data_IF_175748445075
#
_entry.id   IF_175748445075
#
_cell.length_a   1.000
_cell.length_b   1.000
_cell.length_c   1.000
_cell.angle_alpha   90.00
_cell.angle_beta   90.00
_cell.angle_gamma   90.00
#
_symmetry.space_group_name_H-M   'P 1'
#
loop_
_entity.id
_entity.type
_entity.pdbx_description
1 polymer ?
#
# COMPACT_ATOMS: atom_id res chain seq x y z
N UNK A 1 -1.38 5.14 26.10
CA UNK A 1 -1.08 6.56 25.73
C UNK A 1 0.42 7.26 24.91
N UNK A 2 1.42 6.24 25.79
CA UNK A 2 3.10 6.61 25.09
C UNK A 2 2.79 5.50 24.25
N UNK A 3 2.42 4.90 23.96
CA UNK A 3 2.93 3.54 22.83
C UNK A 3 2.70 3.76 21.41
N UNK A 4 1.09 4.17 21.56
CA UNK A 4 0.26 4.85 20.83
C UNK A 4 0.24 5.88 19.80
N UNK A 5 1.42 6.93 20.75
CA UNK A 5 1.77 8.29 20.16
C UNK A 5 3.10 7.68 19.50
N UNK A 6 3.89 6.79 20.09
CA UNK A 6 5.40 6.57 19.38
C UNK A 6 4.55 5.73 17.84
N UNK A 7 3.94 4.88 17.60
CA UNK A 7 3.40 4.41 16.26
C UNK A 7 3.00 5.49 15.41
N UNK A 8 1.92 6.07 15.97
CA UNK A 8 1.57 7.37 15.31
C UNK A 8 2.90 7.94 14.78
N UNK A 9 3.18 8.53 15.50
CA UNK A 9 4.45 9.29 14.97
C UNK A 9 5.40 8.72 13.77
N UNK A 10 5.93 7.17 13.81
CA UNK A 10 6.58 6.51 13.53
C UNK A 10 5.76 5.96 11.90
N UNK A 11 4.58 6.07 11.81
CA UNK A 11 3.56 5.68 11.02
C UNK A 11 2.58 6.44 9.75
N UNK A 12 2.71 7.64 10.54
CA UNK A 12 1.62 8.35 10.02
C UNK A 12 2.50 9.75 10.18
N UNK A 13 3.56 10.32 9.82
CA UNK A 13 4.53 11.33 9.75
C UNK A 13 3.79 12.76 9.76
N UNK A 14 2.72 12.41 8.64
CA UNK A 14 1.66 13.64 7.86
C UNK A 14 0.45 13.46 8.08
N UNK A 15 -0.33 13.05 9.48
CA UNK A 15 -1.28 12.76 9.34
C UNK A 15 -1.43 11.56 9.07
N UNK A 16 -3.23 11.07 9.48
CA UNK A 16 -3.79 10.09 8.85
C UNK A 16 -4.35 10.27 7.88
N UNK A 17 -4.74 9.83 6.72
CA UNK A 17 -5.33 9.58 5.58
C UNK A 17 -7.18 10.34 5.98
N UNK A 18 -7.28 11.02 5.08
CA UNK A 18 -9.04 11.21 6.08
C UNK A 18 -10.06 10.92 4.81
N UNK A 19 -11.67 10.36 5.41
CA UNK A 19 -11.90 10.21 4.49
C UNK A 19 -13.00 10.82 3.89
N UNK A 20 -13.25 11.04 2.76
CA UNK A 20 -14.15 11.84 2.25
C UNK A 20 -15.53 11.41 1.63
N UNK A 21 -15.50 10.14 1.88
CA UNK A 21 -16.79 9.34 1.05
C UNK A 21 -17.90 9.73 2.45
N UNK A 22 -18.97 9.40 1.94
CA UNK A 22 -20.30 10.15 2.54
C UNK A 22 -20.65 8.60 3.01
N UNK A 23 -20.85 9.15 4.52
CA UNK A 23 -21.62 7.57 5.12
C UNK A 23 -20.86 6.14 5.25
N UNK A 24 -19.38 6.25 5.23
CA UNK A 24 -18.46 5.09 5.37
C UNK A 24 -17.97 4.72 6.68
N UNK A 25 -18.28 3.40 6.98
CA UNK A 25 -18.10 2.88 8.30
C UNK A 25 -16.66 2.40 8.78
N UNK A 26 -15.71 2.97 8.67
CA UNK A 26 -14.12 3.09 8.90
C UNK A 26 -13.42 2.90 10.62
N UNK A 27 -13.09 1.97 10.95
CA UNK A 27 -11.94 2.14 12.10
C UNK A 27 -10.78 2.02 11.84
N UNK A 28 -9.28 2.78 12.85
CA UNK A 28 -8.16 3.19 12.56
C UNK A 28 -7.90 1.17 13.07
N UNK A 29 -6.97 0.88 12.58
CA UNK A 29 -5.99 -0.66 13.43
C UNK A 29 -5.08 0.19 13.52
N UNK A 30 -4.26 -0.65 14.58
CA UNK A 30 -2.78 -0.07 14.76
C UNK A 30 -2.38 -1.32 15.00
N UNK A 31 -1.41 -0.88 14.67
CA UNK A 31 -0.43 -2.32 14.91
C UNK A 31 1.39 -1.41 15.25
N UNK A 32 2.33 -2.13 15.31
CA UNK A 32 3.83 -1.98 15.92
C UNK A 32 4.32 -1.17 14.80
N UNK A 33 4.15 -1.60 13.34
CA UNK A 33 5.05 -1.04 12.41
C UNK A 33 3.92 -0.20 11.46
N UNK A 34 2.86 -0.46 11.21
CA UNK A 34 1.83 0.26 10.77
C UNK A 34 0.25 0.54 11.19
N UNK A 35 -0.21 1.42 10.57
CA UNK A 35 -1.62 1.70 10.81
C UNK A 35 -2.44 1.88 9.58
N UNK A 36 -3.59 1.13 9.78
CA UNK A 36 -4.57 0.79 8.66
C UNK A 36 -6.15 1.52 8.90
N UNK A 37 -6.78 2.18 7.82
CA UNK A 37 -7.98 2.69 7.81
C UNK A 37 -9.06 0.99 7.76
N UNK A 38 -9.86 0.26 7.95
CA UNK A 38 -10.29 -0.38 7.73
C UNK A 38 -11.95 -0.22 7.69
N UNK A 39 -12.61 -0.44 6.33
CA UNK A 39 -14.14 -0.52 6.01
C UNK A 39 -14.89 -1.66 6.25
N UNK A 40 -15.66 -1.24 7.43
CA UNK A 40 -16.83 -2.83 7.53
C UNK A 40 -18.00 -2.77 6.62
N UNK A 41 -17.68 -1.73 5.61
CA UNK A 41 -18.42 -2.23 3.89
C UNK A 41 -18.24 -2.84 2.98
N UNK A 42 -16.96 -2.87 2.99
CA UNK A 42 -16.34 -3.75 1.87
C UNK A 42 -15.22 -4.77 2.53
N UNK A 43 -15.14 -4.57 4.13
CA UNK A 43 -14.33 -6.01 4.76
C UNK A 43 -13.07 -6.14 4.60
N UNK A 44 -12.09 -4.86 3.82
CA UNK A 44 -10.77 -4.88 3.76
C UNK A 44 -10.60 -3.01 3.96
N UNK A 45 -9.00 -3.17 4.50
CA UNK A 45 -8.45 -1.89 4.37
C UNK A 45 -8.37 -0.94 3.38
N UNK A 46 -9.19 0.46 3.56
CA UNK A 46 -9.02 1.60 2.07
C UNK A 46 -7.62 1.77 2.14
N UNK A 47 -6.94 1.71 2.97
CA UNK A 47 -5.81 2.20 2.82
C UNK A 47 -4.50 1.49 4.40
N UNK A 48 -3.59 1.34 4.30
CA UNK A 48 -2.28 1.29 5.45
C UNK A 48 -1.13 1.82 4.73
N UNK A 49 -0.57 2.52 5.96
CA UNK A 49 0.79 3.19 6.21
C UNK A 49 1.42 2.95 7.38
N UNK A 50 2.72 3.10 6.00
CA UNK A 50 4.37 2.70 7.35
C UNK A 50 5.44 3.30 7.04
N UNK A 51 6.32 3.47 8.06
CA UNK A 51 7.60 3.66 7.29
C UNK A 51 8.70 2.82 7.63
N UNK A 52 9.54 3.02 6.31
CA UNK A 52 10.87 1.80 6.24
C UNK A 52 11.99 2.93 6.51
N UNK A 53 13.26 2.46 7.33
CA UNK A 53 14.16 3.27 7.91
C UNK A 53 15.27 2.91 6.62
N UNK A 54 16.31 4.02 6.56
CA UNK A 54 17.03 3.37 5.84
C UNK A 54 18.48 2.41 6.10
N UNK A 55 18.39 1.22 5.75
CA UNK A 55 18.94 0.11 6.04
C UNK A 55 20.40 0.38 6.40
N UNK A 56 20.83 0.72 7.65
CA UNK A 56 21.91 0.84 8.34
C UNK A 56 22.81 -0.53 7.81
N UNK A 57 23.01 -1.26 6.85
CA UNK A 57 23.94 -2.08 6.31
C UNK A 57 25.68 -1.67 6.44
N UNK A 58 25.74 -0.36 6.54
CA UNK A 58 26.84 -0.43 6.79
C UNK A 58 27.14 0.18 8.04
N UNK A 59 26.74 0.51 9.11
CA UNK A 59 26.97 0.52 10.53
C UNK A 59 26.46 -0.19 11.79
N UNK A 60 27.76 -1.22 11.55
CA UNK A 60 27.47 -2.57 13.09
C UNK A 60 26.76 -2.19 14.08
N UNK A 61 26.42 -1.08 14.29
CA UNK A 61 25.88 -0.85 15.93
C UNK A 61 24.51 -0.49 16.31
N UNK A 62 23.38 -0.72 15.02
CA UNK A 62 22.21 -0.19 14.91
C UNK A 62 21.39 -1.50 13.90
N UNK A 63 20.41 -2.18 15.52
CA UNK A 63 19.17 -2.67 14.09
C UNK A 63 18.06 -2.41 13.15
N UNK A 64 19.10 -2.64 12.06
CA UNK A 64 18.56 -3.06 10.52
C UNK A 64 16.81 -3.30 10.56
N UNK A 65 16.63 -2.18 9.85
CA UNK A 65 15.32 -2.79 9.10
C UNK A 65 15.54 -4.65 8.31
N UNK A 66 15.14 -5.25 8.48
CA UNK A 66 15.66 -6.68 7.38
C UNK A 66 14.23 -7.57 7.05
N UNK A 67 14.74 -7.52 5.73
CA UNK A 67 13.88 -8.48 4.76
C UNK A 67 13.58 -9.70 4.87
N UNK A 68 12.76 -10.74 5.38
CA UNK A 68 12.84 -11.98 5.50
C UNK A 68 12.58 -12.67 4.17
N UNK A 69 13.45 -13.48 3.76
CA UNK A 69 13.36 -14.54 2.87
C UNK A 69 12.27 -15.81 3.06
N UNK A 70 11.68 -15.74 4.51
CA UNK A 70 10.74 -17.13 4.61
C UNK A 70 9.82 -16.53 4.01
N UNK A 71 9.51 -18.12 3.65
CA UNK A 71 7.92 -18.48 3.10
C UNK A 71 6.85 -18.28 3.52
N UNK A 72 5.82 -17.08 3.67
CA UNK A 72 4.63 -17.02 4.89
C UNK A 72 3.61 -17.32 4.00
N UNK A 73 3.47 -18.34 2.57
CA UNK A 73 2.39 -18.45 1.78
C UNK A 73 1.62 -19.18 2.92
N UNK A 74 -0.16 -19.08 2.77
CA UNK A 74 -1.12 -19.89 3.19
C UNK A 74 -1.33 -19.64 5.02
N UNK A 75 -0.23 -18.35 5.40
CA UNK A 75 -0.26 -18.27 7.03
C UNK A 75 -1.29 -16.47 6.83
N UNK A 76 -2.53 -16.72 7.75
CA UNK A 76 -3.22 -15.91 8.06
C UNK A 76 -3.83 -16.10 9.53
N UNK A 77 -2.87 -14.71 10.59
CA UNK A 77 -3.79 -14.39 11.78
C UNK A 77 -5.32 -14.17 11.66
N UNK A 78 -6.19 -14.39 12.79
CA UNK A 78 -7.08 -13.47 12.28
C UNK A 78 -6.97 -12.17 13.67
N UNK A 79 -7.47 -11.48 13.02
CA UNK A 79 -8.04 -9.59 13.90
C UNK A 79 -9.13 -9.83 14.72
N UNK A 80 -8.50 -10.10 16.27
CA UNK A 80 -9.80 -10.25 16.90
C UNK A 80 -10.59 -8.87 17.16
N UNK A 81 -10.33 -7.73 16.50
CA UNK A 81 -11.17 -6.59 16.56
C UNK A 81 -12.32 -6.71 15.54
N UNK A 82 -12.41 -7.19 14.41
CA UNK A 82 -13.28 -7.73 12.88
C UNK A 82 -13.51 -8.69 13.24
N UNK A 83 -15.20 -9.38 12.90
CA UNK A 83 -15.83 -10.24 13.07
C UNK A 83 -15.12 -11.03 11.66
N UNK A 84 -14.62 -12.04 11.86
CA UNK A 84 -14.10 -13.02 10.78
C UNK A 84 -15.72 -13.07 9.48
N UNK A 85 -15.09 -13.12 8.78
CA UNK A 85 -15.79 -13.68 7.39
C UNK A 85 -14.63 -14.86 6.55
N UNK A 86 -15.85 -15.64 6.11
CA UNK A 86 -14.98 -16.72 5.02
C UNK A 86 -13.86 -16.22 4.14
N UNK A 87 -14.13 -15.05 3.49
CA UNK A 87 -13.21 -14.56 2.06
C UNK A 87 -11.75 -13.62 3.68
N UNK A 88 -11.85 -13.92 4.61
CA UNK A 88 -10.77 -13.57 5.43
C UNK A 88 -10.04 -14.90 5.60
N UNK A 89 -10.36 -16.17 5.00
CA UNK A 89 -9.74 -17.21 5.83
C UNK A 89 -8.78 -18.02 4.48
N UNK A 90 -7.69 -18.77 4.87
CA UNK A 90 -7.00 -19.38 4.08
C UNK A 90 -7.59 -20.49 2.96
N UNK A 91 -8.53 -20.78 3.96
CA UNK A 91 -9.31 -21.97 3.13
C UNK A 91 -10.30 -21.67 1.89
N UNK A 92 -10.29 -20.27 1.69
CA UNK A 92 -11.27 -19.43 1.13
C UNK A 92 -10.32 -19.37 -0.74
N UNK A 93 -9.22 -18.81 -0.41
CA UNK A 93 -8.23 -19.12 -1.68
C UNK A 93 -7.10 -20.48 -1.63
N UNK A 94 -6.92 -20.91 -1.10
CA UNK A 94 -6.49 -22.38 -1.28
C UNK A 94 -6.73 -22.99 -2.88
N UNK A 95 -5.91 -23.22 -3.65
CA UNK A 95 -6.48 -23.85 -4.62
C UNK A 95 -7.16 -23.12 -5.77
N UNK A 96 -7.34 -21.87 -5.65
CA UNK A 96 -7.91 -21.04 -6.95
C UNK A 96 -6.46 -20.44 -7.34
N UNK A 97 -7.14 -20.85 -8.97
CA UNK A 97 -6.03 -20.57 -9.87
C UNK A 97 -5.97 -19.26 -10.49
N UNK A 98 -7.32 -18.45 -10.01
CA UNK A 98 -6.98 -17.20 -10.64
C UNK A 98 -7.11 -16.00 -9.63
N UNK A 99 -7.30 -16.18 -8.53
CA UNK A 99 -7.92 -15.37 -6.93
C UNK A 99 -7.07 -15.72 -6.09
N UNK A 100 -6.24 -15.06 -5.76
CA UNK A 100 -5.16 -15.21 -4.45
C UNK A 100 -5.47 -13.85 -3.42
N UNK A 101 -4.90 -13.51 -2.42
CA UNK A 101 -4.43 -12.42 -1.57
C UNK A 101 -3.24 -11.62 -1.69
N UNK A 102 -3.18 -10.36 -1.36
CA UNK A 102 -2.06 -9.62 -0.61
C UNK A 102 -1.62 -9.25 0.32
N UNK A 103 -1.01 -8.77 0.88
CA UNK A 103 -0.71 -7.92 2.18
C UNK A 103 -0.70 -6.41 1.74
N UNK A 104 -1.32 -5.27 1.94
CA UNK A 104 -0.71 -4.02 2.21
C UNK A 104 0.40 -3.59 2.95
N UNK A 105 0.49 -3.82 4.08
CA UNK A 105 1.95 -3.86 4.62
C UNK A 105 2.75 -5.09 4.61
N UNK A 106 3.91 -5.16 3.95
CA UNK A 106 4.49 -6.46 3.86
C UNK A 106 4.92 -7.21 5.12
N UNK A 107 4.81 -8.65 4.85
CA UNK A 107 5.10 -8.86 6.28
C UNK A 107 6.70 -9.60 6.47
N UNK A 108 7.43 -9.16 5.32
CA UNK A 108 8.85 -9.01 4.85
C UNK A 108 9.50 -8.14 5.63
N UNK A 109 8.57 -6.84 6.00
CA UNK A 109 9.25 -5.95 6.03
C UNK A 109 9.32 -5.85 8.33
N UNK A 110 10.35 -6.30 8.76
CA UNK A 110 10.31 -6.37 10.40
C UNK A 110 11.54 -5.49 10.76
N UNK A 111 11.02 -4.53 11.64
CA UNK A 111 12.16 -3.76 12.12
C UNK A 111 12.76 -4.29 13.52
N UNK A 112 13.76 -4.89 13.46
CA UNK A 112 15.00 -5.21 14.75
C UNK A 112 14.81 -6.75 14.66
N UNK A 113 14.04 -7.42 13.36
CA UNK A 113 14.02 -9.05 13.93
C UNK A 113 14.02 -9.66 12.01
N UNK A 114 15.20 -10.31 11.72
CA UNK A 114 14.90 -10.72 10.43
C UNK A 114 14.08 -11.75 9.99
N UNK A 115 13.22 -12.27 11.13
CA UNK A 115 12.03 -13.12 10.93
C UNK A 115 10.67 -12.51 10.48
N UNK A 116 9.54 -12.99 9.92
CA UNK A 116 8.41 -12.28 9.31
C UNK A 116 7.69 -11.89 10.66
N UNK A 117 7.31 -10.33 10.32
CA UNK A 117 6.36 -9.46 11.00
C UNK A 117 4.81 -10.36 10.81
N UNK A 118 5.32 -10.81 12.05
CA UNK A 118 3.57 -11.77 12.65
C UNK A 118 2.11 -11.04 12.46
N UNK A 119 2.30 -9.64 13.16
CA UNK A 119 1.33 -8.92 13.00
C UNK A 119 0.64 -8.07 11.41
N UNK A 120 1.39 -8.07 10.19
CA UNK A 120 1.39 -8.04 9.36
C UNK A 120 0.47 -8.98 8.73
N UNK A 121 0.63 -10.59 9.14
CA UNK A 121 -0.39 -11.38 8.88
C UNK A 121 -1.52 -11.62 8.94
N UNK A 122 -2.11 -10.45 10.19
CA UNK A 122 -3.59 -10.56 10.43
C UNK A 122 -4.54 -10.52 8.68
N UNK A 123 -5.27 -10.76 9.48
CA UNK A 123 -6.64 -10.49 8.28
C UNK A 123 -7.64 -9.08 7.74
N UNK A 124 -6.59 -8.68 8.53
CA UNK A 124 -7.24 -7.21 8.50
C UNK A 124 -6.06 -5.98 7.50
N UNK A 125 -5.85 -6.55 7.20
CA UNK A 125 -4.50 -6.57 6.22
C UNK A 125 -3.85 -7.52 4.53
N UNK A 126 -5.04 -7.87 4.42
CA UNK A 126 -5.70 -8.56 3.54
C UNK A 126 -6.15 -8.13 1.96
N UNK A 127 -5.85 -7.96 1.02
CA UNK A 127 -6.51 -7.48 0.00
C UNK A 127 -6.87 -8.94 -1.15
N UNK A 128 -7.77 -8.68 -1.63
CA UNK A 128 -7.96 -10.00 -3.35
C UNK A 128 -6.94 -9.15 -4.01
N UNK A 129 -6.45 -10.23 -4.45
CA UNK A 129 -5.53 -9.72 -5.38
C UNK A 129 -5.42 -11.26 -6.45
N UNK A 130 -4.91 -10.94 -7.43
CA UNK A 130 -4.93 -11.68 -9.44
C UNK A 130 -3.41 -12.43 -9.02
N UNK A 131 -3.26 -13.61 -8.93
CA UNK A 131 -2.29 -13.96 -8.90
C UNK A 131 -1.03 -13.33 -9.98
N UNK A 132 -1.26 -12.65 -11.41
CA UNK A 132 -0.48 -12.13 -12.60
C UNK A 132 -0.17 -10.89 -11.33
N UNK A 133 -0.54 -10.44 -10.75
CA UNK A 133 -0.63 -9.16 -10.02
C UNK A 133 0.53 -9.03 -8.97
N UNK A 134 -0.42 -10.21 -8.36
CA UNK A 134 1.25 -10.53 -7.18
C UNK A 134 2.55 -10.72 -7.61
N UNK A 135 3.15 -10.94 -9.16
CA UNK A 135 4.48 -10.66 -9.22
C UNK A 135 4.93 -9.24 -9.39
N UNK A 136 4.18 -8.55 -10.16
CA UNK A 136 4.25 -6.71 -9.53
C UNK A 136 4.85 -6.45 -7.72
N UNK A 137 3.42 -6.37 -7.53
CA UNK A 137 3.18 -6.66 -5.89
C UNK A 137 4.48 -6.60 -5.22
N UNK A 138 5.04 -8.42 -5.51
CA UNK A 138 6.24 -8.91 -4.59
C UNK A 138 7.31 -8.39 -5.37
N UNK A 139 7.64 -7.82 -6.82
CA UNK A 139 9.08 -7.22 -7.13
C UNK A 139 9.30 -5.93 -6.71
N UNK A 140 7.70 -5.62 -6.04
CA UNK A 140 7.51 -3.98 -5.97
C UNK A 140 7.97 -3.82 -4.14
N UNK A 141 7.35 -4.69 -3.22
CA UNK A 141 7.76 -4.83 -1.84
C UNK A 141 8.99 -5.11 -1.52
N UNK A 142 9.46 -6.12 -2.56
CA UNK A 142 11.18 -7.06 -2.03
C UNK A 142 12.47 -6.68 -2.44
N UNK A 143 11.82 -5.61 -3.84
CA UNK A 143 13.06 -5.34 -4.61
C UNK A 143 13.02 -3.62 -4.60
N UNK A 144 11.98 -3.14 -5.22
CA UNK A 144 11.93 -1.65 -5.23
C UNK A 144 11.90 -0.62 -3.92
N UNK A 145 11.31 -1.67 -2.94
CA UNK A 145 10.81 -0.29 -1.96
C UNK A 145 12.08 -0.52 -0.95
N UNK A 146 12.84 -1.38 -1.23
CA UNK A 146 14.07 -1.21 -0.30
C UNK A 146 15.54 -0.60 -1.14
N UNK A 147 14.98 -0.49 -2.16
CA UNK A 147 15.94 0.49 -2.94
C UNK A 147 15.57 2.07 -3.19
N UNK A 148 14.22 1.85 -3.09
CA UNK A 148 13.67 3.53 -2.32
C UNK A 148 14.07 3.86 -1.12
N UNK A 149 14.21 3.02 -0.02
CA UNK A 149 14.19 3.68 1.16
C UNK A 149 15.69 4.26 1.15
N UNK A 150 16.15 3.00 0.62
CA UNK A 150 17.74 3.17 0.64
C UNK A 150 18.42 4.37 0.30
N UNK A 151 17.93 5.15 -1.15
CA UNK A 151 18.30 6.44 -1.97
C UNK A 151 17.71 7.50 -1.14
N UNK A 152 16.94 7.18 -0.71
CA UNK A 152 16.31 8.52 -0.13
C UNK A 152 16.45 8.83 1.05
N UNK A 153 16.91 7.98 2.32
CA UNK A 153 17.17 8.19 3.88
C UNK A 153 15.64 7.64 4.61
N UNK A 154 14.99 6.67 3.79
CA UNK A 154 13.52 5.94 4.43
C UNK A 154 12.96 6.47 3.99
N UNK A 155 11.68 5.56 3.75
CA UNK A 155 10.53 6.19 3.00
C UNK A 155 9.14 5.59 4.02
N UNK A 156 8.12 6.63 3.92
CA UNK A 156 6.55 6.71 4.04
C UNK A 156 5.92 5.87 3.08
N UNK A 157 5.13 5.05 3.14
CA UNK A 157 4.06 4.53 2.15
C UNK A 157 3.06 4.14 2.78
N UNK A 158 1.85 4.85 2.20
CA UNK A 158 0.61 4.47 2.03
C UNK A 158 0.45 3.71 0.86
N UNK A 159 -0.64 2.35 0.75
CA UNK A 159 -1.20 1.70 -0.12
C UNK A 159 -2.37 0.72 0.18
N UNK A 160 -3.33 0.92 -1.30
CA UNK A 160 -4.68 0.17 -0.50
C UNK A 160 -5.49 0.32 -1.95
N UNK A 161 -6.59 -0.45 -1.85
CA UNK A 161 -7.40 -0.84 -3.06
C UNK A 161 -8.02 0.51 -3.72
N UNK A 162 -8.28 -0.03 -5.14
CA UNK A 162 -8.98 1.19 -5.49
C UNK A 162 -10.34 0.57 -6.15
N UNK A 163 -11.40 1.45 -6.77
CA UNK A 163 -12.75 0.94 -7.03
C UNK A 163 -12.93 2.10 -8.03
N UNK A 164 -12.63 1.57 -9.55
CA UNK A 164 -13.39 2.67 -10.14
C UNK A 164 -13.95 1.73 -11.67
N UNK A 165 -14.45 1.31 -11.40
CA UNK A 165 -15.78 0.19 -12.26
C UNK A 165 -16.05 0.60 -13.56
N UNK A 166 -16.88 2.35 -13.40
CA UNK A 166 -17.31 3.37 -14.15
C UNK A 166 -16.81 3.87 -15.05
N UNK A 167 -15.18 3.19 -14.90
CA UNK A 167 -14.01 4.09 -15.24
C UNK A 167 -14.28 5.82 -15.66
N UNK A 168 -14.54 6.22 -14.47
CA UNK A 168 -14.72 7.68 -14.48
C UNK A 168 -13.78 8.39 -13.92
N UNK A 169 -12.72 7.71 -13.36
CA UNK A 169 -11.56 8.82 -12.31
C UNK A 169 -11.52 8.46 -10.44
N UNK A 170 -12.98 8.56 -10.37
CA UNK A 170 -13.62 8.74 -8.87
C UNK A 170 -13.88 7.40 -7.77
N UNK A 171 -14.21 7.22 -6.60
CA UNK A 171 -14.18 6.35 -5.92
C UNK A 171 -15.76 5.66 -6.20
N UNK A 172 -15.99 4.19 -6.42
CA UNK A 172 -17.39 3.76 -6.79
C UNK A 172 -18.05 4.36 -5.76
N UNK A 173 -19.39 4.17 -5.87
CA UNK A 173 -20.45 4.27 -4.52
C UNK A 173 -20.68 2.83 -4.24
N UNK A 174 -21.34 2.71 -2.97
CA UNK A 174 -21.52 1.39 -2.68
C UNK A 174 -22.78 0.35 -3.21
N UNK A 175 -23.48 1.48 -3.85
CA UNK A 175 -24.21 0.75 -4.72
C UNK A 175 -23.76 0.60 -6.21
N UNK A 176 -22.45 0.63 -6.82
CA UNK A 176 -21.70 0.81 -7.72
C UNK A 176 -21.02 -0.35 -7.25
N UNK A 177 -20.56 -0.89 -5.98
CA UNK A 177 -19.67 -1.49 -5.34
C UNK A 177 -20.44 -2.84 -5.37
N UNK A 178 -21.38 -2.73 -4.76
CA UNK A 178 -22.19 -3.84 -4.88
C UNK A 178 -22.76 -4.66 -5.80
N UNK A 179 -22.82 -3.84 -6.88
CA UNK A 179 -23.46 -4.03 -9.07
C UNK A 179 -22.24 -4.81 -9.24
N UNK A 180 -21.17 -4.79 -8.95
CA UNK A 180 -20.03 -5.23 -9.35
C UNK A 180 -19.10 -6.08 -8.70
N UNK A 181 -19.91 -6.51 -7.49
CA UNK A 181 -18.88 -7.76 -6.63
C UNK A 181 -19.27 -8.57 -7.46
N UNK A 182 -18.31 -9.96 -7.01
CA UNK A 182 -18.16 -11.20 -7.67
C UNK A 182 -18.89 -12.07 -6.82
N UNK A 183 -19.40 -13.09 -7.25
CA UNK A 183 -19.63 -14.32 -6.51
C UNK A 183 -18.28 -15.41 -6.89
N UNK A 184 -17.76 -16.14 -6.04
CA UNK A 184 -16.51 -17.02 -5.70
C UNK A 184 -16.98 -17.85 -5.01
N UNK A 185 -16.86 -19.21 -4.67
CA UNK A 185 -17.01 -20.02 -3.93
C UNK A 185 -18.39 -19.83 -3.02
N UNK A 186 -19.31 -19.64 -3.44
CA UNK A 186 -20.61 -19.12 -2.84
C UNK A 186 -20.35 -17.69 -1.60
N UNK A 187 -19.54 -16.81 -1.96
CA UNK A 187 -18.86 -15.44 -1.11
C UNK A 187 -19.26 -14.63 -1.94
N UNK A 188 -19.53 -13.48 -1.90
CA UNK A 188 -19.69 -12.27 -2.32
C UNK A 188 -17.94 -11.51 -2.17
N UNK A 189 -17.46 -11.33 -2.99
CA UNK A 189 -16.17 -10.49 -2.95
C UNK A 189 -16.50 -9.36 -3.99
N UNK A 190 -15.64 -7.83 -2.99
CA UNK A 190 -15.45 -6.71 -3.76
C UNK A 190 -13.64 -7.25 -4.19
N UNK A 191 -13.82 -7.00 -5.86
CA UNK A 191 -11.99 -7.44 -6.55
C UNK A 191 -11.65 -5.86 -6.70
N UNK A 192 -10.90 -5.18 -6.10
CA UNK A 192 -10.05 -4.01 -6.77
C UNK A 192 -10.06 -3.86 -8.08
N UNK A 193 -10.22 -2.44 -8.78
CA UNK A 193 -9.98 -2.22 -9.88
C UNK A 193 -8.08 -2.21 -10.62
N UNK A 194 -7.78 -1.17 -9.43
CA UNK A 194 -6.39 -1.06 -9.30
C UNK A 194 -5.79 -1.17 -7.56
N UNK A 195 -4.57 -1.04 -7.68
CA UNK A 195 -3.59 -0.45 -6.44
C UNK A 195 -3.43 1.09 -6.48
N UNK A 196 -3.20 1.74 -5.32
CA UNK A 196 -2.93 2.78 -5.05
C UNK A 196 -1.37 2.68 -4.02
N UNK A 197 -0.26 3.28 -4.47
CA UNK A 197 0.82 3.55 -3.69
C UNK A 197 1.17 4.64 -3.67
N UNK A 198 1.30 5.55 -2.59
CA UNK A 198 1.89 6.83 -2.56
C UNK A 198 3.18 6.51 -1.78
N UNK A 199 4.14 7.14 -2.32
CA UNK A 199 5.54 7.03 -1.39
C UNK A 199 5.90 8.57 -0.80
N UNK A 200 6.25 8.89 0.01
CA UNK A 200 6.81 10.09 0.65
C UNK A 200 8.38 10.06 1.43
N UNK A 201 8.71 10.77 0.68
CA UNK A 201 10.41 11.28 1.48
C UNK A 201 10.96 12.50 1.89
N UNK A 202 11.76 12.82 2.33
CA UNK A 202 12.22 14.57 2.41
C UNK A 202 12.82 14.68 0.67
N UNK A 203 12.34 15.91 0.54
CA UNK A 203 13.63 16.39 -0.86
C UNK A 203 15.02 16.49 -0.30
N UNK A 204 15.32 16.56 0.95
CA UNK A 204 16.81 17.06 1.61
C UNK A 204 16.86 15.04 2.37
N UNK A 205 17.85 14.63 1.61
CA UNK A 205 18.39 13.10 1.89
C UNK A 205 18.75 12.85 3.03
N UNK A 206 19.27 14.25 3.72
CA UNK A 206 19.93 13.89 5.04
C UNK A 206 18.63 14.28 6.03
N UNK A 207 17.38 14.43 5.72
CA UNK A 207 16.35 14.11 6.42
C UNK A 207 15.89 12.52 6.70
N UNK A 208 14.93 12.76 7.78
CA UNK A 208 13.77 10.95 7.59
C UNK A 208 12.83 11.52 7.33
N UNK A 209 11.91 10.68 7.11
CA UNK A 209 10.49 10.64 6.33
C UNK A 209 9.23 11.59 7.79
N UNK A 210 10.18 11.01 8.88
CA UNK A 210 9.70 11.94 10.24
C UNK A 210 9.69 12.88 10.86
N UNK A 211 10.91 14.21 9.88
CA UNK A 211 11.69 15.31 10.06
C UNK A 211 11.50 16.30 9.56
N UNK A 212 10.84 15.83 8.00
CA UNK A 212 10.90 16.19 6.78
C UNK A 212 10.33 18.20 6.84
N UNK A 213 10.90 19.13 6.37
CA UNK A 213 10.76 20.23 5.79
C UNK A 213 9.86 20.29 4.75
N UNK A 214 10.40 19.58 3.98
CA UNK A 214 10.06 19.52 2.58
C UNK A 214 9.74 18.28 2.13
N UNK A 215 8.58 17.91 1.39
CA UNK A 215 8.39 16.45 1.00
C UNK A 215 8.49 16.49 -0.64
N UNK A 216 9.34 15.33 -0.68
CA UNK A 216 9.14 14.62 -2.12
C UNK A 216 8.14 13.15 -2.17
N UNK A 217 7.66 13.28 -3.12
CA UNK A 217 6.81 12.36 -4.00
C UNK A 217 6.76 11.75 -5.03
N UNK A 218 5.72 10.26 -5.03
CA UNK A 218 5.75 9.45 -5.93
C UNK A 218 4.41 8.61 -5.52
N UNK A 219 3.72 9.10 -6.75
CA UNK A 219 2.43 8.10 -6.60
C UNK A 219 1.81 7.39 -7.66
N UNK A 220 1.66 5.85 -7.52
CA UNK A 220 1.19 4.69 -8.81
C UNK A 220 -0.21 4.67 -8.82
N UNK A 221 -0.88 4.41 -9.75
CA UNK A 221 -2.26 4.04 -9.88
C UNK A 221 -2.35 2.44 -10.54
N UNK A 222 -1.94 1.39 -10.01
CA UNK A 222 -1.45 0.08 -10.84
C UNK A 222 -2.49 -0.83 -11.16
N UNK A 223 -3.11 -1.32 -12.44
CA UNK A 223 -4.26 -1.52 -13.02
C UNK A 223 -3.91 -3.09 -12.25
N UNK A 224 -4.82 -3.67 -11.59
CA UNK A 224 -5.23 -5.28 -11.01
C UNK A 224 -6.07 -5.84 -11.92
N UNK A 225 -5.35 -6.77 -12.60
CA UNK A 225 -5.49 -7.53 -14.54
C UNK A 225 -4.93 -8.76 -14.10
N UNK A 226 -5.68 -9.34 -14.84
CA UNK A 226 -5.75 -11.00 -14.29
C UNK A 226 -4.75 -11.80 -15.54
N UNK A 227 -4.07 -10.74 -15.77
CA UNK A 227 -2.63 -11.48 -16.79
C UNK A 227 -1.59 -10.34 -16.80
N UNK A 228 -0.55 -10.21 -17.48
CA UNK A 228 0.73 -9.03 -17.53
C UNK A 228 0.66 -8.86 -19.52
N UNK A 229 0.02 -8.90 -20.04
CA UNK A 229 -0.54 -8.56 -21.31
C UNK A 229 0.47 -7.29 -21.48
N UNK A 230 -0.08 -6.55 -21.16
CA UNK A 230 0.04 -4.98 -21.57
C UNK A 230 1.58 -4.82 -21.38
N UNK A 231 2.97 -5.95 -20.04
CA UNK A 231 3.94 -5.68 -20.55
C UNK A 231 4.45 -6.61 -21.31
N UNK A 232 4.02 -7.37 -22.15
CA UNK A 232 4.00 -8.06 -22.81
C UNK A 232 5.76 -8.79 -22.07
N UNK A 233 5.98 -9.48 -21.23
CA UNK A 233 6.64 -9.99 -20.01
C UNK A 233 7.24 -11.14 -20.52
N UNK A 234 6.92 -11.83 -21.58
CA UNK A 234 7.90 -12.97 -22.33
C UNK A 234 8.91 -13.00 -22.83
N UNK A 235 9.84 -13.92 -21.99
CA UNK A 235 11.24 -13.33 -21.99
C UNK A 235 11.91 -12.45 -21.76
N UNK A 236 11.07 -11.80 -20.51
CA UNK A 236 12.00 -10.42 -20.52
C UNK A 236 11.92 -10.61 -18.68
N UNK A 237 13.11 -10.36 -18.32
CA UNK A 237 13.31 -10.29 -16.82
C UNK A 237 12.81 -9.29 -15.97
N UNK A 238 11.78 -9.60 -14.61
CA UNK A 238 10.78 -8.76 -14.09
C UNK A 238 11.57 -7.33 -13.29
N UNK A 239 12.61 -7.14 -13.73
CA UNK A 239 13.38 -5.68 -13.04
C UNK A 239 13.36 -4.87 -14.48
N UNK A 240 13.11 -5.91 -15.41
CA UNK A 240 12.61 -4.52 -16.93
C UNK A 240 11.32 -3.92 -16.89
N UNK A 241 10.48 -4.84 -16.97
CA UNK A 241 8.80 -4.74 -17.43
C UNK A 241 8.15 -4.37 -16.03
N UNK A 242 8.50 -4.62 -15.03
CA UNK A 242 7.74 -4.38 -13.50
C UNK A 242 7.78 -2.27 -13.38
N UNK A 243 9.02 -2.41 -13.40
CA UNK A 243 9.64 -0.79 -13.36
C UNK A 243 9.31 -0.36 -14.51
N UNK A 244 8.93 -0.38 -15.62
CA UNK A 244 8.42 0.28 -17.17
C UNK A 244 6.82 0.37 -16.62
N UNK A 245 6.25 -0.95 -16.08
CA UNK A 245 4.89 -0.54 -15.92
C UNK A 245 4.37 0.47 -14.76
N UNK A 246 5.21 0.18 -13.49
CA UNK A 246 5.13 1.34 -12.94
C UNK A 246 5.09 2.94 -12.98
N UNK A 247 6.67 2.88 -13.85
CA UNK A 247 6.64 4.45 -14.72
C UNK A 247 5.53 5.08 -15.48
N UNK A 248 4.77 3.90 -16.17
CA UNK A 248 3.94 4.39 -17.16
C UNK A 248 2.86 4.36 -16.49
N UNK A 249 2.61 3.62 -15.01
CA UNK A 249 1.26 4.30 -14.53
C UNK A 249 1.77 5.05 -13.17
N UNK A 250 2.47 5.69 -12.92
CA UNK A 250 2.84 6.92 -12.25
C UNK A 250 1.62 7.68 -12.32
N UNK A 251 1.18 8.52 -10.66
CA UNK A 251 0.24 9.55 -10.72
C UNK A 251 0.04 10.65 -9.70
N UNK A 252 -0.38 12.01 -10.10
CA UNK A 252 -0.60 12.55 -9.05
C UNK A 252 -0.88 12.23 -7.85
N UNK A 253 -0.91 12.57 -6.55
CA UNK A 253 -1.06 12.25 -5.44
C UNK A 253 -2.72 13.01 -5.30
N UNK A 254 -3.23 13.90 -6.76
CA UNK A 254 -4.24 14.52 -6.40
C UNK A 254 -5.22 13.45 -7.16
N UNK A 255 -5.10 12.60 -8.07
CA UNK A 255 -5.58 11.46 -9.00
C UNK A 255 -5.99 10.04 -7.89
N UNK A 256 -4.87 10.01 -6.80
CA UNK A 256 -5.28 9.07 -5.89
C UNK A 256 -6.53 9.50 -5.29
N UNK A 257 -6.11 10.65 -4.67
CA UNK A 257 -7.38 11.03 -3.66
C UNK A 257 -8.66 10.92 -4.50
N UNK A 258 -8.74 11.22 -5.84
CA UNK A 258 -10.00 11.63 -6.62
C UNK A 258 -10.46 9.71 -6.48
N UNK A 259 -9.64 8.83 -7.36
CA UNK A 259 -10.16 7.82 -7.32
C UNK A 259 -10.29 6.73 -5.93
N UNK A 260 -9.66 7.76 -4.46
CA UNK A 260 -10.13 6.90 -3.43
C UNK A 260 -10.97 7.34 -2.87
N UNK A 261 -11.38 8.33 -2.83
CA UNK A 261 -11.78 9.65 -1.60
C UNK A 261 -11.06 9.90 -0.49
N UNK A 262 -9.78 9.52 -0.72
CA UNK A 262 -9.09 9.80 0.74
C UNK A 262 -8.41 11.34 0.51
N UNK A 263 -7.97 11.99 1.41
CA UNK A 263 -7.53 13.17 1.61
C UNK A 263 -5.88 13.54 2.39
N UNK A 264 -4.79 13.21 2.08
CA UNK A 264 -2.99 12.90 2.76
C UNK A 264 -2.56 14.26 2.76
N UNK A 265 -1.81 14.21 4.09
CA UNK A 265 -0.83 15.57 4.21
C UNK A 265 -2.10 16.16 5.10
N UNK A 266 -3.01 16.10 5.39
CA UNK A 266 -4.04 17.20 6.48
C UNK A 266 -3.11 17.92 7.65
N UNK A 267 -2.17 16.88 8.43
CA UNK A 267 -1.66 17.60 9.48
C UNK A 267 -0.02 18.12 9.13
N UNK A 268 0.06 18.16 8.14
CA UNK A 268 1.58 19.18 7.31
C UNK A 268 1.39 20.65 8.16
N UNK A 269 2.24 21.20 8.28
CA UNK A 269 2.52 22.80 8.69
C UNK A 269 2.48 23.55 7.76
N UNK A 270 2.73 23.69 6.43
CA UNK A 270 2.85 24.18 5.46
C UNK A 270 1.33 24.39 5.06
N UNK A 271 1.22 25.59 4.30
CA UNK A 271 0.36 26.36 3.75
C UNK A 271 -0.68 25.73 2.89
N UNK A 272 -2.02 25.36 2.48
CA UNK A 272 -2.79 24.53 1.95
C UNK A 272 -2.33 24.68 0.14
N UNK A 273 -2.37 25.81 0.13
CA UNK A 273 -1.80 26.26 -1.65
C UNK A 273 -0.58 25.53 -1.87
N UNK A 274 0.78 24.92 -1.04
CA UNK A 274 1.91 24.47 -1.06
C UNK A 274 1.50 22.94 -1.58
N UNK A 275 0.56 22.17 -0.08
CA UNK A 275 0.15 21.07 -0.25
C UNK A 275 -0.43 20.60 -1.84
N UNK A 276 -1.57 21.34 -2.03
CA UNK A 276 -1.96 21.36 -3.12
C UNK A 276 -1.04 21.64 -4.67
N UNK A 277 0.04 22.04 -4.50
CA UNK A 277 1.45 21.88 -5.18
C UNK A 277 1.69 21.19 -5.62
N UNK A 278 2.27 20.45 -4.56
CA UNK A 278 2.61 19.10 -4.11
C UNK A 278 1.79 17.71 -4.95
N UNK A 279 0.39 17.77 -4.10
CA UNK A 279 -0.39 16.57 -4.65
C UNK A 279 -0.96 16.71 -6.35
N UNK A 280 -0.19 18.18 -7.14
CA UNK A 280 -0.78 18.09 -8.48
C UNK A 280 0.55 17.75 -9.28
N UNK A 281 1.87 17.30 -8.53
CA UNK A 281 3.19 17.51 -9.09
C UNK A 281 2.97 15.86 -9.50
N UNK A 282 3.08 15.68 -10.71
CA UNK A 282 3.44 14.60 -11.79
C UNK A 282 5.07 14.62 -12.19
N UNK A 283 5.76 13.46 -11.12
CA UNK A 283 7.27 13.45 -12.02
C UNK A 283 7.47 12.91 -13.24
N UNK A 284 8.54 13.42 -13.28
CA UNK A 284 9.34 13.41 -14.96
C UNK A 284 10.39 12.74 -14.84
N UNK A 285 10.72 11.01 -15.69
CA UNK A 285 11.82 10.80 -15.64
C UNK A 285 12.30 10.96 -17.37
N UNK A 286 13.30 11.34 -17.01
CA UNK A 286 14.43 12.06 -18.39
C UNK A 286 14.43 10.64 -19.00
N UNK A 287 14.44 11.12 -20.38
CA UNK A 287 14.74 10.11 -21.35
C UNK A 287 16.61 9.08 -21.34
N UNK A 288 17.28 9.66 -20.58
CA UNK A 288 18.19 8.92 -20.68
C UNK A 288 18.81 8.38 -19.11
N UNK A 289 17.82 8.23 -18.65
CA UNK A 289 18.23 7.18 -17.31
C UNK A 289 17.53 5.66 -16.98
#
# INVERSE_FOLDING_TARGET
>A
MTQEKAIKRGTLPYGRPRILRKNSTVCLLYQHQFVSGYSHDILMPLWTAYTIDRNASICHLFTSDSFSTEDFSNCLYQDLRIPLRPVHKCSFYKNNTKLSYGFLSPPQLNKGSSQVYSEALLTTNIVPMYQSFQVIWHYFHGTLLQRYAEERNGLNVVSGPVFDSDYDGHYDSLETLKQNSRIIRNQEIMIPTHFFIVLTSCKNTSQTPSQCENLDTLAFILPHRTDNSESCAHGKHESSWVEELLRRHRARIADVEHITGLSFYQERKEPISDILKLKTHLPTFNQED
#
